data_IF_168198131386
#
_entry.id   IF_168198131386
#
_cell.length_a   1.000
_cell.length_b   1.000
_cell.length_c   1.000
_cell.angle_alpha   90.00
_cell.angle_beta   90.00
_cell.angle_gamma   90.00
#
_symmetry.space_group_name_H-M   'P 1'
#
loop_
_entity.id
_entity.type
_entity.pdbx_description
1 polymer ?
#
# COMPACT_ATOMS: atom_id res chain seq x y z
N UNK A 1 -13.16 12.62 -1.24
CA UNK A 1 -12.38 11.72 -1.34
C UNK A 1 -13.20 10.57 -1.75
N UNK A 2 -13.28 10.09 -3.10
CA UNK A 2 -14.63 8.90 -3.46
C UNK A 2 -14.66 7.75 -2.27
N UNK A 3 -15.76 6.88 -2.45
CA UNK A 3 -15.60 6.00 -1.52
C UNK A 3 -15.22 5.01 -1.77
N UNK A 4 -14.79 4.35 -2.93
CA UNK A 4 -13.88 4.03 -3.74
C UNK A 4 -12.26 4.15 -3.20
N UNK A 5 -11.78 5.18 -3.76
CA UNK A 5 -10.98 5.79 -3.72
C UNK A 5 -10.42 5.32 -1.78
N UNK A 6 -11.66 5.75 -0.79
CA UNK A 6 -11.43 5.50 0.60
C UNK A 6 -11.27 4.15 0.78
N UNK A 7 -11.70 2.74 0.39
CA UNK A 7 -11.79 1.65 0.55
C UNK A 7 -10.54 1.21 0.37
N UNK A 8 -10.62 1.71 -1.13
CA UNK A 8 -8.86 0.82 -1.75
C UNK A 8 -7.28 1.27 -0.77
N UNK A 9 -7.30 2.70 -0.24
CA UNK A 9 -6.69 3.19 0.71
C UNK A 9 -6.57 2.31 1.88
N UNK A 10 -7.92 2.07 2.86
CA UNK A 10 -7.62 1.31 3.75
C UNK A 10 -7.34 -0.06 3.47
N UNK A 11 -7.77 -0.90 2.34
CA UNK A 11 -7.39 -2.17 1.93
C UNK A 11 -6.03 -2.22 1.89
N UNK A 12 -5.61 -1.24 1.40
CA UNK A 12 -3.53 -0.91 1.33
C UNK A 12 -2.99 -0.75 3.28
N UNK A 13 -3.53 -0.08 3.83
CA UNK A 13 -3.40 0.07 4.54
C UNK A 13 -3.06 -1.16 5.78
N UNK A 14 -4.25 -1.92 5.64
CA UNK A 14 -4.86 -3.23 6.41
C UNK A 14 -3.41 -4.38 5.96
N UNK A 15 -3.42 -4.17 4.26
CA UNK A 15 -2.58 -5.03 4.13
C UNK A 15 -0.88 -4.47 4.35
N UNK A 16 -0.62 -3.53 4.49
CA UNK A 16 0.62 -2.86 5.07
C UNK A 16 0.95 -3.18 6.49
N UNK A 17 -0.23 -2.96 7.47
CA UNK A 17 -0.32 -3.59 8.94
C UNK A 17 0.19 -5.33 9.22
N UNK A 18 -0.56 -5.91 8.05
CA UNK A 18 -0.14 -6.78 8.13
C UNK A 18 1.16 -7.75 8.02
N UNK A 19 1.83 -6.91 6.93
CA UNK A 19 3.03 -7.47 6.51
C UNK A 19 4.29 -7.02 7.38
N UNK A 20 4.10 -5.82 8.08
CA UNK A 20 4.63 -5.40 9.73
C UNK A 20 4.55 -6.30 10.72
N UNK A 21 3.67 -6.80 10.88
CA UNK A 21 2.97 -8.20 11.82
C UNK A 21 4.05 -9.13 11.62
N UNK A 22 4.07 -9.57 10.46
CA UNK A 22 4.76 -10.92 9.50
C UNK A 22 6.18 -10.36 10.23
N UNK A 23 6.89 -9.60 9.57
CA UNK A 23 7.88 -8.88 9.49
C UNK A 23 8.72 -8.92 11.26
N UNK A 24 7.81 -8.10 11.97
CA UNK A 24 7.85 -8.73 13.42
C UNK A 24 7.45 -9.90 13.74
N UNK A 25 7.12 -10.90 13.59
CA UNK A 25 7.04 -12.17 13.91
C UNK A 25 8.20 -13.12 13.62
N UNK A 26 8.69 -13.06 12.48
CA UNK A 26 9.98 -13.24 11.70
C UNK A 26 10.83 -12.99 12.80
N UNK A 27 11.26 -11.80 12.61
CA UNK A 27 12.62 -11.38 13.51
C UNK A 27 12.96 -12.32 14.86
N UNK A 28 11.64 -13.27 14.92
CA UNK A 28 11.61 -13.97 16.31
C UNK A 28 11.62 -15.19 16.14
N UNK A 29 11.30 -15.97 14.70
CA UNK A 29 10.60 -17.04 14.29
C UNK A 29 11.53 -17.11 12.66
N UNK A 30 12.63 -16.76 12.73
CA UNK A 30 13.34 -16.92 11.30
C UNK A 30 13.11 -17.96 10.26
N UNK A 31 13.20 -19.02 10.98
CA UNK A 31 12.84 -20.89 10.52
C UNK A 31 11.49 -20.99 10.22
N UNK A 32 10.53 -20.19 10.17
CA UNK A 32 9.41 -20.72 10.44
C UNK A 32 8.82 -20.30 8.37
N UNK A 33 9.23 -21.28 8.02
CA UNK A 33 8.74 -21.12 6.46
C UNK A 33 7.34 -20.97 5.86
N UNK A 34 6.36 -21.08 6.68
CA UNK A 34 5.31 -21.03 6.37
C UNK A 34 4.80 -19.62 6.52
N UNK A 35 5.69 -19.15 7.94
CA UNK A 35 5.22 -17.22 8.18
C UNK A 35 5.76 -16.52 6.98
N UNK A 36 6.94 -16.85 6.52
CA UNK A 36 8.23 -16.37 5.29
C UNK A 36 6.66 -16.24 4.30
N UNK A 37 6.22 -17.66 4.09
CA UNK A 37 5.86 -17.49 2.55
C UNK A 37 4.42 -16.45 2.71
N UNK A 38 3.32 -17.02 3.48
CA UNK A 38 2.67 -15.65 4.11
C UNK A 38 2.87 -14.36 4.13
N UNK A 39 4.12 -14.23 4.77
CA UNK A 39 4.85 -12.56 4.53
C UNK A 39 5.04 -12.26 2.96
N UNK A 40 5.57 -12.97 2.49
CA UNK A 40 5.88 -12.87 0.85
C UNK A 40 4.60 -13.11 0.00
N UNK A 41 3.28 -13.57 0.08
CA UNK A 41 1.89 -13.31 -0.54
C UNK A 41 1.37 -12.26 0.47
N UNK A 42 1.48 -11.55 1.29
CA UNK A 42 1.39 -10.39 2.14
C UNK A 42 1.72 -9.04 1.05
N UNK A 43 3.25 -9.16 0.98
CA UNK A 43 3.56 -8.16 0.38
C UNK A 43 3.54 -8.03 -1.26
N UNK A 44 3.41 -8.79 -2.19
CA UNK A 44 2.65 -9.06 -2.96
C UNK A 44 1.60 -8.34 -3.52
N UNK A 45 0.78 -9.17 -2.49
CA UNK A 45 -0.52 -8.12 -2.86
C UNK A 45 -0.82 -7.13 -2.30
N UNK A 46 0.15 -6.58 -1.55
CA UNK A 46 -0.03 -5.25 -1.08
C UNK A 46 0.88 -4.21 -2.42
N UNK A 47 1.88 -4.91 -3.03
CA UNK A 47 2.32 -3.80 -4.22
C UNK A 47 1.27 -4.11 -5.41
N UNK A 48 0.33 -5.21 -5.37
CA UNK A 48 -0.83 -5.33 -6.37
C UNK A 48 -1.71 -4.13 -6.35
N UNK A 49 -2.32 -3.98 -4.84
CA UNK A 49 -2.91 -2.53 -4.23
C UNK A 49 -2.33 -1.93 -4.57
N UNK A 50 -1.14 -1.44 -4.33
CA UNK A 50 -0.76 -0.04 -4.44
C UNK A 50 -0.95 0.65 -6.01
N UNK A 51 -0.06 0.02 -6.75
CA UNK A 51 0.06 -0.35 -8.02
C UNK A 51 -1.61 -0.03 -8.84
N UNK A 52 -2.42 -0.53 -8.67
CA UNK A 52 -4.16 -0.45 -8.77
C UNK A 52 -4.09 1.25 -8.43
N UNK A 53 -4.17 1.44 -7.20
CA UNK A 53 -4.08 2.52 -6.81
C UNK A 53 -3.90 3.96 -7.22
N UNK A 54 -2.68 3.58 -7.57
CA UNK A 54 -1.61 4.30 -8.15
C UNK A 54 -1.76 4.96 -10.05
N UNK A 55 -2.12 3.94 -10.16
CA UNK A 55 -3.30 3.74 -11.89
C UNK A 55 -4.23 4.45 -12.06
N UNK A 56 -5.52 4.67 -10.76
CA UNK A 56 -6.33 5.74 -10.68
C UNK A 56 -6.27 6.52 -10.31
N UNK A 57 -5.34 6.84 -9.43
CA UNK A 57 -5.41 7.90 -8.29
C UNK A 57 -4.24 8.70 -8.22
N UNK A 58 -3.65 8.59 -8.94
CA UNK A 58 -1.96 8.98 -8.96
C UNK A 58 -1.23 8.55 -7.75
N UNK A 59 0.05 8.97 -7.83
CA UNK A 59 1.01 8.50 -6.93
C UNK A 59 0.65 8.37 -5.58
N UNK A 60 0.88 7.21 -4.83
CA UNK A 60 1.11 7.13 -3.24
C UNK A 60 2.43 7.62 -2.60
N UNK A 61 3.63 7.44 -3.49
CA UNK A 61 4.95 7.76 -3.06
C UNK A 61 5.97 7.57 -4.39
N UNK A 62 6.87 8.88 -4.05
CA UNK A 62 7.51 9.70 -4.71
C UNK A 62 8.35 8.66 -5.31
N UNK A 63 8.36 7.56 -5.40
CA UNK A 63 9.02 6.77 -6.37
C UNK A 63 8.29 5.48 -6.83
N UNK A 64 6.94 5.33 -7.13
CA UNK A 64 5.72 4.32 -6.70
C UNK A 64 6.00 3.73 -7.47
N UNK A 65 4.99 3.03 -8.03
CA UNK A 65 5.12 1.91 -8.64
C UNK A 65 4.30 2.17 -9.87
N UNK A 66 4.32 2.92 -10.80
CA UNK A 66 3.71 3.55 -11.81
C UNK A 66 4.27 4.64 -12.29
N UNK A 67 4.52 5.24 -13.25
CA UNK A 67 4.94 6.28 -14.20
C UNK A 67 3.96 7.14 -13.81
N UNK A 68 4.60 8.74 -13.50
CA UNK A 68 3.32 9.80 -13.53
C UNK A 68 3.34 10.30 -14.76
N UNK A 69 2.26 10.84 -15.39
CA UNK A 69 1.51 11.36 -16.17
C UNK A 69 1.52 12.98 -16.51
N UNK A 70 1.26 13.32 -17.65
CA UNK A 70 1.71 15.17 -17.44
C UNK A 70 0.41 15.83 -17.07
N UNK A 71 0.28 16.70 -16.55
CA UNK A 71 1.30 17.55 -15.25
C UNK A 71 1.77 16.77 -14.04
N UNK A 72 2.81 16.82 -14.31
CA UNK A 72 3.05 16.24 -12.70
C UNK A 72 2.33 15.97 -11.38
N UNK A 73 2.29 14.90 -11.16
CA UNK A 73 1.31 14.47 -10.63
C UNK A 73 1.25 13.98 -9.13
N UNK A 74 2.14 14.21 -8.75
CA UNK A 74 3.10 14.47 -7.44
C UNK A 74 2.52 15.16 -6.13
N UNK A 75 2.42 16.48 -7.21
CA UNK A 75 1.84 17.90 -6.17
C UNK A 75 0.95 18.28 -6.24
N UNK A 76 -0.22 16.68 -6.67
CA UNK A 76 -1.45 16.79 -7.41
C UNK A 76 -2.01 16.42 -5.60
N UNK A 77 -3.22 16.85 -5.43
CA UNK A 77 -4.14 16.59 -4.71
C UNK A 77 -4.82 15.25 -4.21
N UNK A 78 -5.56 14.95 -3.10
CA UNK A 78 -5.67 15.44 -1.44
C UNK A 78 -4.24 14.39 -1.00
N UNK A 79 -3.42 15.34 -0.27
CA UNK A 79 -2.06 14.91 0.77
C UNK A 79 -3.15 14.16 2.06
N UNK A 80 -2.37 12.97 2.46
CA UNK A 80 -2.59 11.91 3.59
C UNK A 80 -3.08 12.57 4.57
N UNK A 81 -2.93 13.88 5.34
CA UNK A 81 -3.86 14.42 6.57
C UNK A 81 -5.02 15.10 5.85
N UNK A 82 -5.21 15.26 4.56
CA UNK A 82 -6.61 16.00 4.22
C UNK A 82 -7.83 15.03 4.00
N UNK A 83 -7.01 13.84 4.28
CA UNK A 83 -8.46 12.62 4.36
C UNK A 83 -8.94 12.55 5.91
N UNK A 84 -10.25 12.97 5.28
CA UNK A 84 -10.85 12.28 6.43
C UNK A 84 -11.16 10.88 6.29
N UNK A 85 -11.18 9.91 7.48
CA UNK A 85 -11.51 8.58 7.26
C UNK A 85 -12.54 8.27 8.29
N UNK A 86 -13.32 9.23 9.02
CA UNK A 86 -14.24 9.43 9.94
C UNK A 86 -16.01 8.97 8.65
#
# INVERSE_FOLDING_TARGET
MDNDRKAMLMNIMAEEFTAIEFNLYLNTHPDDRKALNDFNETVKKLNDLKAQYEKRYGPLTNFGFVTSEYPWQWIDEPWPWEINFA
#
